data_IF_305640598564
#
_entry.id   IF_305640598564
#
_cell.length_a   1.000
_cell.length_b   1.000
_cell.length_c   1.000
_cell.angle_alpha   90.00
_cell.angle_beta   90.00
_cell.angle_gamma   90.00
#
_symmetry.space_group_name_H-M   'P 1'
#
loop_
_entity.id
_entity.type
_entity.pdbx_description
1 polymer ?
#
# COMPACT_ATOMS: atom_id res chain seq x y z
N UNK A 1 5.27 -1.58 -8.06
CA UNK A 1 3.94 -2.66 -7.08
C UNK A 1 3.64 -1.77 -5.94
N UNK A 2 2.54 -1.52 -5.71
CA UNK A 2 1.52 -1.03 -4.32
C UNK A 2 1.36 -2.52 -3.55
N UNK A 3 1.09 -2.31 -1.83
CA UNK A 3 0.58 -3.04 -1.25
C UNK A 3 0.27 -2.92 0.38
N UNK A 4 -0.55 -3.39 0.96
CA UNK A 4 -1.15 -3.01 2.03
C UNK A 4 -0.57 -4.13 3.27
N UNK A 5 0.23 -3.33 3.64
CA UNK A 5 0.76 -4.43 5.10
C UNK A 5 -0.04 -4.40 6.36
N UNK A 6 0.17 -5.64 7.27
CA UNK A 6 -0.84 -5.91 8.31
C UNK A 6 -0.60 -4.99 9.50
N UNK A 7 0.29 -4.00 9.70
CA UNK A 7 -0.21 -2.73 10.33
C UNK A 7 -0.19 -1.79 9.04
N UNK A 8 -1.35 -1.27 8.45
CA UNK A 8 -2.18 -0.58 7.58
C UNK A 8 -1.28 0.30 6.63
N UNK A 9 0.05 0.24 6.69
CA UNK A 9 0.91 0.69 5.89
C UNK A 9 0.45 0.47 4.41
N UNK A 10 0.40 1.88 3.35
CA UNK A 10 0.23 1.64 1.98
C UNK A 10 1.45 2.26 1.73
N UNK A 11 2.11 0.74 0.92
CA UNK A 11 3.49 0.63 0.50
C UNK A 11 3.71 0.40 -0.52
N UNK A 12 4.62 1.59 -1.43
CA UNK A 12 5.41 1.46 -2.95
C UNK A 12 6.22 0.59 -3.09
N UNK A 13 6.08 -0.46 -3.77
CA UNK A 13 7.14 -1.06 -3.63
C UNK A 13 8.51 -0.89 -4.73
N UNK A 14 9.58 -0.85 -4.32
CA UNK A 14 10.72 -0.50 -5.06
C UNK A 14 11.88 -1.72 -5.48
N UNK A 15 11.58 -2.35 -4.58
CA UNK A 15 12.55 -3.82 -4.97
C UNK A 15 12.46 -5.12 -3.83
N UNK A 16 12.85 -6.31 -4.61
CA UNK A 16 12.72 -7.36 -3.51
C UNK A 16 13.82 -7.89 -2.96
N UNK A 17 14.26 -8.53 -2.10
CA UNK A 17 15.79 -8.79 -1.83
C UNK A 17 15.43 -10.33 -0.90
N UNK A 18 16.69 -11.11 -0.32
CA UNK A 18 16.28 -12.08 0.33
C UNK A 18 17.56 -11.85 1.41
N UNK A 19 17.45 -11.75 2.60
CA UNK A 19 18.26 -11.77 3.93
C UNK A 19 18.84 -12.79 4.98
N UNK A 20 19.07 -13.62 5.15
CA UNK A 20 19.26 -14.64 6.02
C UNK A 20 17.81 -15.39 5.71
N UNK A 21 17.65 -16.16 4.90
CA UNK A 21 16.59 -17.29 4.34
C UNK A 21 14.90 -16.61 4.66
N UNK A 22 14.89 -15.01 4.59
CA UNK A 22 13.88 -13.92 4.97
C UNK A 22 13.32 -13.52 3.43
N UNK A 23 12.30 -13.42 2.74
CA UNK A 23 12.27 -12.39 1.91
C UNK A 23 11.19 -11.09 2.31
N UNK A 24 12.57 -10.22 1.49
CA UNK A 24 11.56 -8.53 2.16
C UNK A 24 11.68 -7.67 0.77
N UNK A 25 10.83 -6.83 0.99
CA UNK A 25 10.38 -5.78 0.47
C UNK A 25 11.38 -4.54 0.64
N UNK A 26 11.40 -3.63 -0.21
CA UNK A 26 12.12 -2.81 -0.03
C UNK A 26 11.47 -1.28 -1.03
N UNK A 27 11.03 -0.53 0.02
CA UNK A 27 10.04 0.59 -0.95
C UNK A 27 9.99 1.60 0.49
N UNK A 28 9.14 2.72 -0.27
CA UNK A 28 8.53 3.71 0.40
C UNK A 28 7.15 3.68 0.53
N UNK A 29 7.17 3.80 2.20
CA UNK A 29 5.14 4.46 2.63
C UNK A 29 4.64 5.50 2.24
N UNK A 30 3.48 5.37 2.33
CA UNK A 30 2.68 6.35 1.61
C UNK A 30 2.57 7.29 2.70
N UNK A 31 2.64 8.38 3.57
CA UNK A 31 2.84 9.36 4.53
C UNK A 31 1.51 9.64 4.79
N UNK A 32 0.35 9.95 3.43
CA UNK A 32 -0.63 10.51 3.74
C UNK A 32 -1.74 9.61 2.84
N UNK A 33 -2.49 8.95 4.44
CA UNK A 33 -3.61 8.30 3.99
C UNK A 33 -4.74 8.23 4.23
N UNK A 34 -5.35 8.60 3.40
CA UNK A 34 -7.31 9.11 3.56
C UNK A 34 -7.84 8.10 3.42
N UNK A 35 -9.50 8.15 3.59
CA UNK A 35 -10.40 7.53 2.86
C UNK A 35 -10.91 8.03 1.72
N UNK A 36 -10.99 7.43 0.55
CA UNK A 36 -11.05 8.05 -0.52
C UNK A 36 -12.47 8.25 -0.80
N UNK A 37 -13.77 7.50 0.23
CA UNK A 37 -14.95 7.75 0.25
C UNK A 37 -15.42 8.01 1.57
N UNK A 38 -16.59 8.68 2.17
CA UNK A 38 -17.28 8.13 3.05
C UNK A 38 -18.53 7.05 2.98
N UNK A 39 -19.23 7.35 2.41
CA UNK A 39 -19.98 6.71 1.81
C UNK A 39 -20.60 5.76 0.71
N UNK A 40 -21.09 4.94 0.25
CA UNK A 40 -21.91 3.91 2.01
C UNK A 40 -21.58 4.02 3.12
N UNK A 41 -20.40 3.39 3.16
CA UNK A 41 -19.20 3.57 4.05
C UNK A 41 -18.04 4.22 3.71
N UNK A 42 -16.97 4.22 5.30
CA UNK A 42 -15.54 4.65 4.93
C UNK A 42 -15.10 3.89 3.84
N UNK A 43 -14.23 4.13 2.97
CA UNK A 43 -13.73 3.38 1.80
C UNK A 43 -12.32 2.49 2.83
N UNK A 44 -11.59 2.76 3.25
CA UNK A 44 -10.72 2.05 4.27
C UNK A 44 -11.12 0.58 4.55
N UNK A 45 -12.70 0.86 5.75
CA UNK A 45 -12.85 -0.53 5.85
C UNK A 45 -12.90 -1.66 4.29
N UNK A 46 -13.00 -1.15 2.99
CA UNK A 46 -12.53 -2.02 1.91
C UNK A 46 -11.26 -2.10 1.25
N UNK A 47 -10.21 -1.21 2.45
CA UNK A 47 -8.81 -1.06 1.97
C UNK A 47 -8.51 -0.06 1.04
N UNK A 48 -9.42 0.81 0.38
CA UNK A 48 -9.75 1.60 -0.14
C UNK A 48 -9.35 3.00 -0.13
N UNK A 49 -7.92 3.53 -0.57
CA UNK A 49 -7.46 4.96 0.14
C UNK A 49 -6.82 5.59 -0.89
N UNK A 50 -7.03 7.44 -0.65
CA UNK A 50 -6.55 8.36 -0.75
C UNK A 50 -5.35 8.58 -0.80
N UNK A 51 -4.30 8.52 -1.27
CA UNK A 51 -2.96 8.43 -0.80
C UNK A 51 -1.78 9.15 -1.50
N UNK A 52 -1.40 10.34 -0.68
CA UNK A 52 0.11 11.24 -1.70
C UNK A 52 1.31 10.69 -0.61
N UNK A 53 2.28 11.49 -0.92
CA UNK A 53 3.08 11.73 -0.58
C UNK A 53 4.32 10.54 -0.23
N UNK A 54 5.25 10.10 -0.68
CA UNK A 54 6.37 8.75 -0.18
C UNK A 54 7.07 8.97 0.44
N UNK A 55 7.21 8.77 1.37
CA UNK A 55 8.35 8.68 2.82
C UNK A 55 9.65 8.03 2.70
N UNK A 56 10.04 8.32 3.44
CA UNK A 56 11.65 7.83 3.50
C UNK A 56 11.93 5.91 3.04
N UNK A 57 12.77 5.44 2.43
CA UNK A 57 13.08 4.00 1.78
C UNK A 57 12.82 3.41 3.33
N UNK A 58 12.12 1.82 3.47
CA UNK A 58 12.65 1.17 4.61
C UNK A 58 12.31 -0.07 3.75
N UNK A 59 12.45 -1.43 4.83
CA UNK A 59 11.90 -2.55 4.77
C UNK A 59 10.98 -3.62 5.64
N UNK A 60 10.40 -4.23 4.44
CA UNK A 60 9.51 -5.06 5.78
C UNK A 60 9.75 -6.56 5.09
N UNK A 61 9.40 -7.54 6.05
CA UNK A 61 8.68 -8.89 5.55
C UNK A 61 7.53 -9.17 4.19
N UNK A 62 7.87 -9.80 3.66
CA UNK A 62 6.83 -10.20 2.60
C UNK A 62 5.77 -10.88 3.49
N UNK A 63 5.97 -11.65 4.39
CA UNK A 63 5.02 -12.12 5.35
C UNK A 63 4.02 -10.90 5.99
N UNK A 64 4.24 -9.71 5.81
CA UNK A 64 3.64 -8.84 6.24
C UNK A 64 2.81 -8.26 5.38
N UNK A 65 2.70 -8.55 3.88
CA UNK A 65 1.62 -8.24 3.19
C UNK A 65 0.31 -8.92 3.46
N UNK A 66 -0.60 -8.25 3.27
CA UNK A 66 -2.16 -8.85 3.31
C UNK A 66 -2.60 -8.47 2.04
N UNK A 67 -2.58 -7.62 1.40
CA UNK A 67 -3.09 -7.34 0.09
C UNK A 67 -2.38 -6.70 -0.99
N UNK A 68 -2.34 -7.25 -2.35
CA UNK A 68 -1.81 -6.45 -3.41
C UNK A 68 -2.75 -5.47 -3.84
N UNK A 69 -2.38 -4.46 -4.26
CA UNK A 69 -2.73 -2.98 -4.39
C UNK A 69 -2.52 -2.53 -5.72
N UNK A 70 -3.77 -1.85 -6.29
CA UNK A 70 -3.75 -1.14 -7.60
C UNK A 70 -3.54 0.33 -7.07
N UNK A 71 -2.54 0.86 -7.85
CA UNK A 71 -2.72 2.05 -8.18
C UNK A 71 -2.96 3.13 -8.75
N UNK A 72 -3.65 4.33 -9.10
CA UNK A 72 -4.44 4.99 -10.26
C UNK A 72 -3.97 6.53 -9.88
N UNK A 73 -3.64 7.65 -10.53
CA UNK A 73 -3.56 8.48 -10.45
C UNK A 73 -5.58 9.56 -10.85
N UNK A 74 -5.43 10.38 -9.39
CA UNK A 74 -6.49 10.79 -9.75
C UNK A 74 -6.26 12.41 -8.55
N UNK A 75 -6.36 13.37 -10.00
CA UNK A 75 -5.94 14.75 -9.61
C UNK A 75 -4.41 15.21 -8.85
N UNK A 76 -3.60 15.37 -7.82
CA UNK A 76 -3.16 15.44 -7.80
C UNK A 76 -2.93 14.61 -6.66
N UNK A 77 -3.47 13.58 -5.97
CA UNK A 77 -3.22 12.51 -4.95
C UNK A 77 -3.43 11.16 -6.24
N UNK A 78 -3.28 9.97 -5.65
CA UNK A 78 -3.44 8.80 -6.03
C UNK A 78 -4.47 7.88 -5.28
N UNK A 79 -5.38 6.89 -6.26
CA UNK A 79 -5.66 6.17 -5.35
C UNK A 79 -5.25 4.40 -5.54
N UNK A 80 -5.59 4.20 -4.21
CA UNK A 80 -5.08 2.87 -4.12
C UNK A 80 -6.16 2.15 -3.70
N UNK A 81 -6.40 0.50 -4.56
CA UNK A 81 -7.86 -0.66 -3.88
C UNK A 81 -6.81 -1.58 -4.13
N UNK A 82 -7.88 -2.34 -3.34
CA UNK A 82 -7.30 -4.55 -3.51
C UNK A 82 -7.45 -4.60 -5.01
N UNK A 83 -6.24 -5.33 -5.40
CA UNK A 83 -6.53 -6.23 -6.70
C UNK A 83 -7.38 -7.05 -6.47
N UNK A 84 -8.36 -7.36 -6.46
CA UNK A 84 -9.38 -8.57 -6.52
C UNK A 84 -8.97 -9.75 -7.58
N UNK A 85 -9.06 -10.49 -6.84
CA UNK A 85 -8.09 -11.77 -7.21
C UNK A 85 -9.75 -12.67 -6.96
N UNK A 86 -10.27 -13.00 -8.39
CA UNK A 86 -11.54 -14.07 -8.31
C UNK A 86 -10.98 -15.32 -7.77
#
# INVERSE_FOLDING_TARGET
YCCLLKNKFVVLIDNFAICNNNNYIIGRKFENVCNFFNKPCQSSRLNIYSVNTLGSISFWLVNDIINKLVIFPNNNNFIVFPLLHV
#
